data_IF_143582525302
#
_entry.id   IF_143582525302
#
_cell.length_a   1.000
_cell.length_b   1.000
_cell.length_c   1.000
_cell.angle_alpha   90.00
_cell.angle_beta   90.00
_cell.angle_gamma   90.00
#
_symmetry.space_group_name_H-M   'P 1'
#
loop_
_entity.id
_entity.type
_entity.pdbx_description
1 polymer ?
#
# COMPACT_ATOMS: atom_id res chain seq x y z
N UNK A 1 29.38 -9.18 4.07
CA UNK A 1 28.54 -9.20 3.50
C UNK A 1 27.25 -9.26 3.80
N UNK A 2 26.71 -8.36 4.49
CA UNK A 2 25.34 -8.92 5.36
C UNK A 2 24.05 -8.55 3.99
N UNK A 3 23.54 -9.73 3.78
CA UNK A 3 22.37 -9.58 2.66
C UNK A 3 21.58 -9.03 3.70
N UNK A 4 20.66 -7.69 3.13
CA UNK A 4 19.61 -7.01 3.63
C UNK A 4 18.33 -8.18 3.84
N UNK A 5 17.85 -8.53 5.28
CA UNK A 5 17.01 -9.39 5.28
C UNK A 5 15.71 -9.24 4.08
N UNK A 6 15.55 -7.93 4.27
CA UNK A 6 14.48 -7.84 3.59
C UNK A 6 14.81 -8.31 1.88
N UNK A 7 15.56 -8.79 0.99
CA UNK A 7 15.91 -9.43 -0.34
C UNK A 7 16.09 -11.03 0.20
N UNK A 8 15.73 -11.60 1.37
CA UNK A 8 15.48 -12.68 1.62
C UNK A 8 14.04 -13.68 2.07
N UNK A 9 13.29 -12.36 2.26
CA UNK A 9 12.36 -12.38 2.57
C UNK A 9 11.31 -12.15 0.98
N UNK A 10 11.39 -11.40 0.20
CA UNK A 10 11.28 -11.25 -1.06
C UNK A 10 11.51 -12.68 -1.79
N UNK A 11 12.98 -13.08 -1.77
CA UNK A 11 13.28 -14.44 -2.56
C UNK A 11 12.13 -15.22 -2.11
N UNK A 12 11.87 -15.72 -0.40
CA UNK A 12 11.18 -16.63 -0.21
C UNK A 12 9.82 -16.75 -0.57
N UNK A 13 9.24 -15.41 -0.38
CA UNK A 13 7.71 -15.11 -0.78
C UNK A 13 7.47 -15.30 -2.53
N UNK A 14 8.43 -14.88 -3.07
CA UNK A 14 8.48 -15.70 -4.68
C UNK A 14 8.35 -17.11 -4.62
N UNK A 15 8.78 -17.61 -4.09
CA UNK A 15 9.24 -18.99 -3.82
C UNK A 15 7.64 -20.00 -3.67
N UNK A 16 7.20 -19.17 -2.82
CA UNK A 16 5.69 -19.28 -2.05
C UNK A 16 4.80 -19.08 -3.22
N UNK A 17 5.19 -18.01 -3.93
CA UNK A 17 3.48 -17.47 -5.10
C UNK A 17 4.22 -18.15 -6.33
N UNK A 18 5.12 -19.39 -6.47
CA UNK A 18 5.52 -20.21 -7.39
C UNK A 18 4.45 -21.26 -7.06
N UNK A 19 4.98 -21.60 -5.92
CA UNK A 19 3.87 -23.38 -5.96
C UNK A 19 2.48 -22.77 -5.32
N UNK A 20 2.00 -21.48 -4.89
CA UNK A 20 0.59 -21.23 -4.73
C UNK A 20 0.00 -21.52 -6.79
N UNK A 21 1.11 -20.94 -7.85
CA UNK A 21 0.61 -20.89 -9.07
C UNK A 21 0.47 -22.54 -9.53
N UNK A 22 1.34 -23.26 -8.39
CA UNK A 22 1.11 -24.69 -8.65
C UNK A 22 -0.10 -25.33 -7.96
N UNK A 23 -0.76 -24.82 -7.47
CA UNK A 23 -1.84 -24.91 -6.33
C UNK A 23 -1.66 -25.33 -5.16
N UNK A 24 -0.71 -25.44 -4.67
CA UNK A 24 -0.15 -25.47 -3.43
C UNK A 24 -0.83 -24.76 -2.38
N UNK A 25 -1.91 -25.58 -1.21
CA UNK A 25 -2.15 -24.74 -0.38
C UNK A 25 -1.74 -24.29 0.74
N UNK A 26 -0.67 -25.18 0.78
CA UNK A 26 0.31 -25.40 2.32
C UNK A 26 1.16 -23.67 2.26
N UNK A 27 1.53 -23.10 0.94
CA UNK A 27 2.77 -22.40 0.21
C UNK A 27 1.25 -20.97 0.41
N UNK A 28 0.08 -21.22 0.64
CA UNK A 28 -0.88 -20.10 -0.14
C UNK A 28 -1.28 -20.07 2.05
N UNK A 29 -1.15 -20.92 2.68
CA UNK A 29 -1.53 -20.80 3.77
C UNK A 29 -0.02 -20.01 4.79
N UNK A 30 0.77 -20.56 4.19
CA UNK A 30 2.05 -19.77 4.79
C UNK A 30 1.78 -17.94 4.75
N UNK A 31 1.88 -17.69 2.87
CA UNK A 31 1.67 -16.59 2.53
C UNK A 31 0.27 -15.66 3.48
N UNK A 32 -0.70 -16.16 3.70
CA UNK A 32 -1.80 -15.94 4.37
C UNK A 32 -1.02 -15.64 6.14
N UNK A 33 -0.96 -16.35 6.61
CA UNK A 33 -0.44 -16.23 7.77
C UNK A 33 0.39 -15.34 8.22
N UNK A 34 1.35 -14.87 7.14
CA UNK A 34 2.76 -13.71 7.32
C UNK A 34 2.10 -13.15 7.53
N UNK A 35 1.14 -12.37 6.11
CA UNK A 35 0.84 -10.98 5.65
C UNK A 35 -0.90 -10.71 6.67
N UNK A 36 -1.44 -11.65 6.83
CA UNK A 36 -2.60 -11.73 7.18
C UNK A 36 -2.96 -10.76 7.95
N UNK A 37 -2.45 -10.37 9.11
CA UNK A 37 -1.91 -9.31 10.08
C UNK A 37 -1.68 -7.55 9.83
N UNK A 38 -0.89 -7.92 8.91
CA UNK A 38 -0.62 -6.08 8.05
C UNK A 38 -1.74 -5.48 7.25
N UNK A 39 -2.14 -7.34 6.46
CA UNK A 39 -2.95 -6.51 5.52
C UNK A 39 -4.58 -6.10 6.32
N UNK A 40 -4.93 -6.49 7.45
CA UNK A 40 -5.86 -6.00 8.44
C UNK A 40 -5.77 -4.74 8.68
N UNK A 41 -4.45 -4.82 9.72
CA UNK A 41 -4.08 -3.32 9.99
C UNK A 41 -4.22 -2.18 8.63
N UNK A 42 -3.83 -2.24 7.69
CA UNK A 42 -3.94 -1.55 6.93
C UNK A 42 -5.82 -1.17 5.93
N UNK A 43 -6.72 -2.40 6.53
CA UNK A 43 -7.76 -2.23 5.77
C UNK A 43 -8.68 -1.71 6.64
N UNK A 44 -8.38 -1.90 8.47
CA UNK A 44 -8.88 -1.00 9.08
C UNK A 44 -8.63 0.27 9.52
N UNK A 45 -7.46 0.99 8.83
CA UNK A 45 -7.23 2.39 8.43
C UNK A 45 -8.26 2.74 7.32
N UNK A 46 -8.61 2.58 6.10
CA UNK A 46 -9.55 2.65 5.11
C UNK A 46 -10.74 2.28 5.38
N UNK A 47 -11.08 1.07 6.32
CA UNK A 47 -12.35 0.79 6.53
C UNK A 47 -12.70 1.43 8.28
N UNK A 48 -13.70 2.01 8.20
CA UNK A 48 -13.91 2.62 10.01
C UNK A 48 -14.71 0.93 10.62
N UNK A 49 -15.78 0.23 9.51
CA UNK A 49 -16.01 -1.04 10.53
C UNK A 49 -15.15 -1.94 10.29
N UNK A 50 -14.87 -2.86 11.43
CA UNK A 50 -14.31 -3.62 11.37
C UNK A 50 -14.55 -5.04 10.44
N UNK A 51 -15.84 -4.92 10.32
CA UNK A 51 -16.67 -6.34 9.29
C UNK A 51 -16.05 -5.85 7.67
N UNK A 52 -15.67 -4.90 7.34
CA UNK A 52 -15.32 -4.18 6.35
C UNK A 52 -14.06 -4.78 5.68
N UNK A 53 -13.08 -4.12 6.40
CA UNK A 53 -12.07 -4.75 6.63
C UNK A 53 -11.75 -5.98 6.53
N UNK A 54 -12.24 -6.72 7.32
CA UNK A 54 -12.15 -8.42 6.73
C UNK A 54 -12.49 -8.62 5.96
N UNK A 55 -13.92 -7.90 4.68
CA UNK A 55 -14.29 -8.49 3.90
C UNK A 55 -13.22 -8.39 2.80
N UNK A 56 -12.58 -6.70 2.98
CA UNK A 56 -11.64 -6.55 2.57
C UNK A 56 -10.57 -7.54 2.04
N UNK A 57 -9.97 -7.64 3.57
CA UNK A 57 -8.67 -8.83 3.15
C UNK A 57 -9.16 -10.36 2.83
N UNK A 58 -10.25 -10.76 3.14
CA UNK A 58 -10.66 -11.81 2.70
C UNK A 58 -10.74 -11.70 0.98
N UNK A 59 -11.73 -10.84 0.45
CA UNK A 59 -11.35 -10.31 -0.96
C UNK A 59 -9.86 -10.98 -1.65
N UNK A 60 -9.06 -9.86 -1.04
CA UNK A 60 -7.76 -9.78 -1.62
C UNK A 60 -7.13 -11.36 -1.65
N UNK A 61 -6.85 -12.00 -0.74
CA UNK A 61 -6.34 -13.38 -0.51
C UNK A 61 -7.03 -13.99 -1.38
N UNK A 62 -8.76 -13.93 -1.45
CA UNK A 62 -9.50 -15.31 -2.39
C UNK A 62 -9.29 -13.98 -4.04
N UNK A 63 -8.77 -13.00 -4.19
CA UNK A 63 -8.21 -12.73 -5.43
C UNK A 63 -6.80 -13.35 -5.68
N UNK A 64 -6.14 -13.59 -4.85
CA UNK A 64 -4.56 -14.45 -5.01
C UNK A 64 -4.79 -15.75 -5.45
N UNK A 65 -5.43 -16.21 -4.51
CA UNK A 65 -5.87 -18.13 -5.11
C UNK A 65 -6.38 -18.21 -6.22
N UNK A 66 -7.62 -17.08 -6.50
CA UNK A 66 -8.03 -17.32 -8.03
C UNK A 66 -7.61 -17.23 -8.97
N UNK A 67 -6.66 -16.47 -9.47
CA UNK A 67 -5.38 -15.82 -10.00
C UNK A 67 -4.14 -15.42 -9.51
N UNK A 68 -3.12 -16.41 -9.24
CA UNK A 68 -2.32 -16.01 -8.14
C UNK A 68 -1.28 -15.59 -9.52
N UNK A 69 -1.53 -15.52 -10.77
CA UNK A 69 -0.64 -15.50 -12.04
C UNK A 69 -0.56 -13.78 -11.90
N UNK A 70 -1.33 -13.18 -11.31
CA UNK A 70 -1.16 -11.67 -11.54
C UNK A 70 0.06 -11.01 -10.96
N UNK A 71 0.20 -11.98 -9.76
CA UNK A 71 1.61 -11.74 -9.32
C UNK A 71 3.10 -11.43 -10.10
N UNK A 72 3.83 -10.75 -10.01
CA UNK A 72 4.86 -9.93 -11.28
C UNK A 72 5.94 -10.10 -10.16
N UNK A 73 7.06 -10.30 -10.43
CA UNK A 73 8.22 -9.95 -9.18
C UNK A 73 8.72 -9.09 -9.69
N UNK A 74 9.31 -8.80 -11.12
CA UNK A 74 9.62 -7.85 -11.75
C UNK A 74 9.22 -6.55 -11.61
N UNK A 75 7.93 -6.32 -10.92
CA UNK A 75 6.84 -5.32 -10.91
C UNK A 75 7.25 -4.79 -8.71
N UNK A 76 8.11 -5.49 -8.00
CA UNK A 76 7.65 -5.67 -6.74
C UNK A 76 7.88 -6.72 -5.97
N UNK A 77 7.94 -6.60 -4.85
CA UNK A 77 7.64 -7.91 -3.92
C UNK A 77 6.46 -8.05 -3.10
N UNK A 78 6.05 -9.14 -3.08
CA UNK A 78 4.61 -9.94 -2.51
C UNK A 78 3.74 -9.08 -1.69
N UNK A 79 4.77 -8.49 -0.89
CA UNK A 79 4.22 -7.39 0.02
C UNK A 79 3.86 -6.61 -0.89
N UNK A 80 4.34 -5.26 -0.96
CA UNK A 80 3.81 -4.26 -1.86
C UNK A 80 2.69 -4.48 -2.34
N UNK A 81 2.73 -5.54 -3.23
CA UNK A 81 1.58 -6.09 -4.17
C UNK A 81 0.10 -6.29 -3.75
N UNK A 82 0.15 -7.14 -2.53
CA UNK A 82 -1.09 -7.50 -1.30
C UNK A 82 -1.42 -6.24 -0.87
N UNK A 83 -0.63 -5.69 -0.29
CA UNK A 83 -0.99 -4.51 0.53
C UNK A 83 -1.53 -3.46 -0.53
N UNK A 84 -1.06 -3.24 -1.89
CA UNK A 84 -1.56 -1.88 -2.87
C UNK A 84 -3.64 -3.64 -3.26
N UNK A 85 -3.40 -4.80 -3.27
CA UNK A 85 -4.74 -5.34 -3.59
C UNK A 85 -5.59 -5.00 -2.38
N UNK A 86 -5.53 -4.64 -1.46
CA UNK A 86 -5.97 -4.98 0.08
C UNK A 86 -6.57 -3.80 0.16
N UNK A 87 -5.71 -2.21 -0.34
CA UNK A 87 -6.10 -1.06 -0.21
C UNK A 87 -7.23 -0.75 -1.32
N UNK A 88 -7.03 -1.37 -2.43
CA UNK A 88 -8.09 -1.26 -3.28
C UNK A 88 -9.41 -1.99 -2.99
N UNK A 89 -9.33 -3.55 -2.70
CA UNK A 89 -10.51 -4.04 -1.92
C UNK A 89 -11.38 -3.63 -0.75
N UNK A 90 -10.24 -2.66 -0.03
CA UNK A 90 -10.83 -1.83 1.12
C UNK A 90 -11.89 -0.37 1.05
N UNK A 91 -11.18 0.04 -0.15
CA UNK A 91 -12.03 1.09 -0.87
C UNK A 91 -13.17 0.55 -2.00
N UNK A 92 -13.11 -0.74 -2.75
CA UNK A 92 -13.79 -1.29 -3.09
C UNK A 92 -15.30 -1.38 -2.11
N UNK A 93 -15.11 -1.80 -1.01
CA UNK A 93 -16.06 -2.03 0.05
C UNK A 93 -16.41 -1.07 0.75
N UNK A 94 -15.92 0.19 0.97
CA UNK A 94 -16.35 1.25 1.57
C UNK A 94 -17.21 1.77 0.18
N UNK A 95 -17.15 1.75 -0.84
CA UNK A 95 -17.44 2.50 -1.81
C UNK A 95 -18.75 1.84 -2.10
N UNK A 96 -18.72 0.44 -2.45
CA UNK A 96 -20.09 -0.68 -2.41
C UNK A 96 -20.75 -0.34 -1.36
N UNK A 97 -20.49 0.60 0.17
CA UNK A 97 -22.00 0.45 1.07
C UNK A 97 -21.83 2.28 0.85
N UNK A 98 -21.15 2.68 0.44
CA UNK A 98 -21.05 4.18 0.84
C UNK A 98 -22.41 5.01 -0.63
N UNK A 99 -22.36 3.72 -1.59
CA UNK A 99 -23.22 4.11 -2.34
C UNK A 99 -25.12 4.11 -1.88
N UNK A 100 -25.45 3.47 -0.59
CA UNK A 100 -26.65 3.64 0.03
C UNK A 100 -26.11 5.04 0.86
N UNK A 101 -24.81 5.87 1.19
CA UNK A 101 -24.95 6.96 1.49
C UNK A 101 -23.47 7.79 1.54
N UNK A 102 -25.00 8.67 0.81
CA UNK A 102 -23.67 9.99 -0.08
C UNK A 102 -21.92 10.21 0.23
N UNK A 103 -21.36 10.11 -0.57
CA UNK A 103 -20.04 10.82 -0.76
C UNK A 103 -19.27 11.38 0.29
N UNK A 104 -18.61 11.28 1.34
CA UNK A 104 -17.59 12.32 1.11
C UNK A 104 -16.06 11.31 1.76
N UNK A 105 -15.86 11.29 0.09
CA UNK A 105 -14.24 11.02 0.34
C UNK A 105 -13.49 11.94 1.00
N UNK A 106 -12.63 11.40 2.06
CA UNK A 106 -11.70 12.19 2.51
C UNK A 106 -10.30 12.64 2.08
N UNK A 107 -10.31 13.67 2.00
CA UNK A 107 -8.90 14.58 1.93
C UNK A 107 -7.55 13.37 1.76
N UNK A 108 -6.47 14.00 1.28
CA UNK A 108 -5.58 13.32 1.80
C UNK A 108 -5.00 13.58 2.64
N UNK A 109 -5.28 14.76 3.54
CA UNK A 109 -4.97 15.16 4.56
C UNK A 109 -5.44 15.00 5.44
N UNK A 110 -6.64 14.09 5.20
CA UNK A 110 -8.00 13.67 6.33
C UNK A 110 -7.37 12.50 6.37
N UNK A 111 -6.65 11.55 5.11
CA UNK A 111 -5.89 10.12 5.32
C UNK A 111 -5.21 9.97 6.11
N UNK A 112 -4.32 10.72 5.86
CA UNK A 112 -2.79 11.07 6.47
C UNK A 112 -2.93 11.56 8.51
N UNK A 113 -3.71 12.18 8.32
CA UNK A 113 -4.33 12.88 9.92
C UNK A 113 -5.36 11.34 10.60
N UNK A 114 -5.63 10.85 10.49
CA UNK A 114 -6.49 9.89 10.86
C UNK A 114 -5.29 8.78 10.78
N UNK A 115 -4.37 8.86 11.55
CA UNK A 115 -3.39 8.09 12.26
C UNK A 115 -4.38 7.43 13.89
N UNK A 116 -5.03 6.64 13.94
CA UNK A 116 -5.54 6.48 15.12
C UNK A 116 -4.50 5.23 15.69
N UNK A 117 -3.95 5.53 16.80
CA UNK A 117 -2.98 4.63 17.32
C UNK A 117 -3.73 3.03 17.46
N UNK A 118 -2.98 2.11 16.35
CA UNK A 118 -3.32 0.94 16.62
C UNK A 118 -2.60 0.52 18.26
N UNK A 119 -2.82 -0.37 18.85
CA UNK A 119 -2.76 -1.09 20.53
C UNK A 119 -1.44 -1.43 20.28
N UNK A 120 -0.59 -1.15 19.55
CA UNK A 120 0.90 -1.77 19.19
C UNK A 120 1.78 -0.47 20.21
N UNK A 121 2.74 -1.55 20.86
CA UNK A 121 3.89 -0.97 21.81
C UNK A 121 4.38 0.17 21.24
N UNK A 122 4.79 0.96 22.36
CA UNK A 122 5.53 2.39 22.14
C UNK A 122 6.70 2.51 21.12
N UNK A 123 7.60 1.38 20.84
CA UNK A 123 8.43 1.43 19.91
C UNK A 123 7.81 1.27 18.63
N UNK A 124 6.79 0.29 18.46
CA UNK A 124 6.04 0.11 16.93
C UNK A 124 5.22 1.44 16.76
N UNK A 125 4.88 2.54 17.67
CA UNK A 125 3.91 3.82 17.20
C UNK A 125 5.55 4.58 16.89
N UNK A 126 6.32 4.90 17.39
CA UNK A 126 7.60 5.59 17.38
C UNK A 126 8.06 5.56 15.78
N UNK A 127 7.97 4.03 15.47
CA UNK A 127 8.49 3.57 13.92
C UNK A 127 7.57 4.25 13.25
N UNK A 128 6.25 3.91 13.23
CA UNK A 128 5.56 4.25 12.28
C UNK A 128 5.32 5.71 12.48
N UNK A 129 5.52 6.47 13.38
CA UNK A 129 5.55 8.14 13.13
C UNK A 129 6.89 8.37 12.32
N UNK A 130 7.93 7.55 12.26
CA UNK A 130 9.12 8.46 11.60
C UNK A 130 8.83 7.70 9.87
N UNK A 131 8.10 6.52 9.99
CA UNK A 131 8.01 6.01 8.49
C UNK A 131 6.53 6.96 8.11
N UNK A 132 5.44 7.55 8.63
CA UNK A 132 5.01 8.46 8.03
C UNK A 132 5.38 9.56 7.79
N UNK A 133 5.68 10.33 8.42
CA UNK A 133 7.11 11.61 8.21
C UNK A 133 7.79 11.66 7.23
N UNK A 134 8.43 10.38 6.87
CA UNK A 134 9.62 10.07 5.77
C UNK A 134 8.57 9.98 4.22
N UNK A 135 7.11 9.12 4.61
CA UNK A 135 6.38 9.41 3.62
C UNK A 135 5.65 10.79 2.84
N UNK A 136 5.31 11.81 4.02
CA UNK A 136 4.80 12.52 3.74
C UNK A 136 5.44 14.04 3.87
N UNK A 137 6.76 14.13 3.88
CA UNK A 137 7.94 14.72 3.01
C UNK A 137 8.39 13.98 1.52
N UNK A 138 8.29 12.70 1.48
CA UNK A 138 8.67 12.44 -0.14
C UNK A 138 7.60 12.67 -1.02
N UNK A 139 6.10 12.87 -0.42
CA UNK A 139 5.04 13.31 -1.36
C UNK A 139 5.07 14.78 -1.47
N UNK A 140 5.20 15.43 -0.55
CA UNK A 140 5.58 17.02 -0.63
C UNK A 140 6.62 17.43 -1.48
N UNK A 141 7.49 16.56 -2.05
CA UNK A 141 8.20 16.65 -3.03
C UNK A 141 7.67 15.86 -4.61
N UNK A 142 6.93 15.61 -4.64
CA UNK A 142 6.10 15.40 -5.95
C UNK A 142 5.65 16.86 -6.64
N UNK A 143 5.77 16.50 -8.23
CA UNK A 143 5.24 18.06 -8.31
C UNK A 143 3.07 17.90 -8.26
N UNK A 144 2.63 19.04 -7.98
CA UNK A 144 1.29 19.22 -7.81
C UNK A 144 0.26 18.28 -8.55
N UNK A 145 0.63 18.13 -9.73
CA UNK A 145 0.20 16.85 -11.34
C UNK A 145 0.47 15.68 -10.03
N UNK A 146 1.78 15.09 -10.19
CA UNK A 146 2.11 13.80 -9.87
C UNK A 146 0.93 13.75 -8.66
N UNK A 147 0.99 14.40 -7.47
CA UNK A 147 1.00 14.42 -6.21
C UNK A 147 -1.14 14.34 -6.26
N UNK A 148 -1.58 14.46 -7.52
CA UNK A 148 -2.85 14.79 -7.74
C UNK A 148 -2.99 13.55 -7.90
N UNK A 149 -3.11 13.49 -8.98
CA UNK A 149 -2.84 11.45 -9.40
C UNK A 149 -2.78 10.40 -8.68
N UNK A 150 -1.76 10.52 -7.58
CA UNK A 150 -1.46 9.65 -6.73
C UNK A 150 -1.83 9.93 -5.76
N UNK A 151 -2.73 10.62 -5.11
CA UNK A 151 -3.54 11.00 -4.24
C UNK A 151 -4.83 10.35 -4.70
N UNK A 152 -5.38 10.76 -5.78
CA UNK A 152 -6.57 10.16 -6.11
C UNK A 152 -6.66 8.17 -6.32
N UNK A 153 -5.80 8.31 -6.96
CA UNK A 153 -5.76 6.76 -7.05
C UNK A 153 -5.46 6.15 -6.07
N UNK A 154 -4.68 6.29 -4.99
CA UNK A 154 -3.67 5.60 -3.72
C UNK A 154 -4.42 6.01 -2.44
N UNK A 155 -4.40 6.82 -2.56
CA UNK A 155 -5.34 7.51 -1.09
C UNK A 155 -7.13 7.87 -1.37
N UNK A 156 -7.57 8.28 -2.32
CA UNK A 156 -8.41 8.55 -2.77
C UNK A 156 -9.43 6.67 -3.43
N UNK A 157 -8.34 5.50 -3.64
CA UNK A 157 -8.79 4.65 -4.91
C UNK A 157 -9.33 4.55 -5.62
N UNK A 158 -9.58 5.38 -6.40
CA UNK A 158 -10.29 5.58 -7.57
C UNK A 158 -8.97 5.13 -8.79
N UNK A 159 -9.71 4.32 -9.71
CA UNK A 159 -9.39 4.21 -11.04
C UNK A 159 -8.62 4.73 -11.93
N UNK A 160 -7.76 4.30 -12.72
CA UNK A 160 -6.95 5.70 -13.61
C UNK A 160 -8.22 6.03 -14.58
N UNK A 161 -9.10 5.40 -14.75
CA UNK A 161 -10.31 5.73 -15.56
C UNK A 161 -11.26 6.94 -14.97
N UNK A 162 -10.77 6.56 -13.58
CA UNK A 162 -11.93 7.37 -12.94
C UNK A 162 -11.34 9.07 -12.86
N UNK A 163 -9.85 8.77 -12.62
CA UNK A 163 -8.94 9.92 -12.37
C UNK A 163 -8.76 10.47 -13.63
N UNK A 164 -8.68 10.08 -15.07
CA UNK A 164 -9.04 10.64 -15.86
C UNK A 164 -10.69 11.74 -16.38
N UNK A 165 -11.63 10.84 -15.69
CA UNK A 165 -12.18 11.40 -15.90
C UNK A 165 -13.07 13.15 -15.11
N UNK A 166 -12.77 12.52 -13.30
CA UNK A 166 -12.44 13.73 -12.76
C UNK A 166 -11.51 14.78 -12.76
N UNK A 167 -10.61 14.67 -13.38
CA UNK A 167 -9.32 15.68 -13.81
C UNK A 167 -9.34 16.34 -14.73
N UNK A 168 -10.07 15.69 -15.83
CA UNK A 168 -10.05 16.27 -17.40
C UNK A 168 -8.64 15.59 -18.20
N UNK A 169 -8.07 14.85 -17.93
CA UNK A 169 -6.30 14.59 -17.91
C UNK A 169 -7.21 12.91 -19.21
N UNK A 170 -6.21 13.22 -20.47
CA UNK A 170 -6.15 11.48 -20.97
C UNK A 170 -5.69 10.63 -19.94
N UNK A 171 -6.41 9.77 -20.23
CA UNK A 171 -6.09 8.60 -19.48
C UNK A 171 -4.54 7.54 -19.78
N UNK A 172 -3.70 7.99 -20.90
CA UNK A 172 -2.74 8.01 -21.26
C UNK A 172 -1.57 8.68 -20.05
N UNK A 173 -2.19 9.99 -19.77
CA UNK A 173 -1.44 11.24 -18.92
C UNK A 173 -1.76 10.66 -17.80
N UNK A 174 -2.62 10.30 -17.00
CA UNK A 174 -2.91 9.65 -15.76
C UNK A 174 -2.39 8.74 -15.68
N UNK A 175 -2.01 7.54 -16.53
CA UNK A 175 -0.72 6.43 -16.01
C UNK A 175 0.70 7.17 -16.03
N UNK A 176 0.92 7.74 -17.19
CA UNK A 176 2.63 8.21 -17.27
C UNK A 176 2.71 9.05 -15.75
N UNK A 177 1.90 10.33 -15.47
CA UNK A 177 1.88 10.84 -14.23
C UNK A 177 1.98 9.45 -13.35
N UNK A 178 0.82 8.62 -12.96
CA UNK A 178 1.13 8.09 -11.52
C UNK A 178 2.34 7.10 -11.65
N UNK A 179 2.96 6.57 -13.23
CA UNK A 179 3.95 5.71 -13.17
C UNK A 179 5.37 6.75 -12.64
N UNK A 180 5.63 7.65 -13.07
CA UNK A 180 6.58 8.79 -12.73
C UNK A 180 6.62 9.30 -11.57
N UNK A 181 5.34 9.28 -10.87
CA UNK A 181 5.46 10.18 -9.67
C UNK A 181 5.51 8.90 -9.09
N UNK A 182 5.18 7.44 -8.92
CA UNK A 182 5.73 6.53 -7.98
C UNK A 182 7.36 5.96 -8.41
N UNK A 183 7.55 5.87 -9.24
CA UNK A 183 9.30 5.63 -9.50
C UNK A 183 9.27 7.21 -8.32
N UNK A 184 9.36 8.02 -8.68
CA UNK A 184 10.04 9.89 -7.96
C UNK A 184 9.79 9.04 -6.46
N UNK A 185 8.38 8.81 -5.91
CA UNK A 185 8.22 8.68 -4.89
C UNK A 185 9.60 7.27 -4.09
N UNK A 186 9.47 6.34 -4.70
CA UNK A 186 10.62 5.03 -4.47
C UNK A 186 11.82 5.19 -4.24
N UNK A 187 11.97 6.74 -5.02
CA UNK A 187 13.99 7.23 -5.47
C UNK A 187 13.52 8.41 -3.81
N UNK A 188 13.10 8.90 -3.51
CA UNK A 188 12.75 9.75 -2.56
C UNK A 188 12.95 8.98 -1.41
N UNK A 189 12.15 7.91 -0.95
CA UNK A 189 11.98 7.34 0.04
C UNK A 189 13.08 6.39 0.38
N UNK A 190 13.87 5.80 -0.56
CA UNK A 190 15.37 5.72 -0.69
C UNK A 190 16.46 6.40 0.02
N UNK A 191 16.42 7.69 -0.76
CA UNK A 191 17.34 9.06 -0.26
C UNK A 191 17.09 9.23 1.24
N UNK A 192 15.98 9.68 1.50
CA UNK A 192 15.17 9.64 2.57
C UNK A 192 15.88 8.67 4.19
N UNK A 193 15.77 7.49 3.70
CA UNK A 193 15.86 6.07 4.36
C UNK A 193 17.55 6.15 5.00
N UNK A 194 18.26 6.50 3.91
CA UNK A 194 19.81 6.79 3.92
C UNK A 194 20.04 7.70 4.97
N UNK A 195 19.80 9.02 4.69
CA UNK A 195 20.19 9.68 5.37
C UNK A 195 19.19 9.84 6.77
N UNK A 196 18.27 9.17 7.18
CA UNK A 196 17.67 9.06 8.43
C UNK A 196 19.07 8.25 9.25
N UNK A 197 19.88 7.36 8.51
CA UNK A 197 20.62 6.29 9.45
C UNK A 197 21.94 7.05 9.49
N UNK A 198 22.24 7.91 8.95
CA UNK A 198 23.64 9.00 9.14
C UNK A 198 23.25 9.82 10.06
N UNK A 199 22.47 10.90 10.50
CA UNK A 199 21.98 11.49 11.59
C UNK A 199 22.34 10.55 12.80
N UNK A 200 21.70 9.36 13.01
CA UNK A 200 22.26 8.53 14.43
C UNK A 200 23.34 8.34 14.84
N UNK A 201 24.32 8.44 14.30
CA UNK A 201 25.48 7.84 14.60
C UNK A 201 26.30 9.65 15.45
N UNK A 202 26.07 10.94 15.14
CA UNK A 202 26.51 11.77 16.18
C UNK A 202 25.85 12.15 17.32
N UNK A 203 25.83 11.23 18.40
CA UNK A 203 25.65 12.05 19.75
C UNK A 203 26.74 11.13 21.12
N UNK A 204 27.86 11.58 20.37
CA UNK A 204 28.84 11.45 22.30
C UNK A 204 27.88 12.08 23.31
#
# INVERSE_FOLDING_TARGET
MDADPRTGHQAADADLMAAVVAGDQQAFATLYDRYSRQAYSLARRVCVDPEFAEEAVQEAFLAIWKDPGRFDLARGGFASWLLTLVHHRSVDVVRRQAGHRRRNLLSVDEILGQTEPSESGADEKAMTNVVSGLVRKALDQLSDDQRQVIGLAYLGGYTQTEVSSMTGLPLGTVKSRTFAGIKRLRDLLASLARGHDDDGLEVQ
#
